data_IF_288638500105
#
_entry.id   IF_288638500105
#
_cell.length_a   1.000
_cell.length_b   1.000
_cell.length_c   1.000
_cell.angle_alpha   90.00
_cell.angle_beta   90.00
_cell.angle_gamma   90.00
#
_symmetry.space_group_name_H-M   'P 1'
#
loop_
_entity.id
_entity.type
_entity.pdbx_description
1 polymer ?
#
# COMPACT_ATOMS: atom_id res chain seq x y z
N UNK A 1 9.72 -20.65 -14.47
CA UNK A 1 9.03 -19.90 -14.01
C UNK A 1 9.03 -19.11 -13.00
N UNK A 2 9.75 -18.03 -12.22
CA UNK A 2 9.59 -17.59 -11.24
C UNK A 2 8.39 -16.42 -10.92
N UNK A 3 8.22 -16.42 -9.72
CA UNK A 3 6.81 -15.29 -9.42
C UNK A 3 6.96 -13.99 -10.51
N UNK A 4 8.39 -13.35 -10.71
CA UNK A 4 8.50 -12.55 -11.49
C UNK A 4 8.25 -12.58 -12.77
N UNK A 5 8.76 -13.65 -13.45
CA UNK A 5 8.01 -13.87 -14.69
C UNK A 5 6.96 -14.31 -15.04
N UNK A 6 6.49 -14.69 -14.02
CA UNK A 6 4.76 -15.05 -13.99
C UNK A 6 3.56 -13.53 -14.42
N UNK A 7 4.28 -12.44 -13.66
CA UNK A 7 4.08 -11.20 -13.40
C UNK A 7 4.27 -10.19 -14.95
N UNK A 8 5.53 -10.92 -15.11
CA UNK A 8 6.08 -9.93 -16.00
C UNK A 8 5.28 -10.78 -17.88
N UNK A 9 4.91 -11.85 -17.79
CA UNK A 9 3.89 -12.75 -18.43
C UNK A 9 2.50 -12.24 -18.55
N UNK A 10 1.75 -11.65 -17.16
CA UNK A 10 1.08 -10.49 -17.32
C UNK A 10 0.66 -9.45 -17.55
N UNK A 11 1.61 -8.97 -18.89
CA UNK A 11 2.43 -6.84 -18.63
C UNK A 11 2.86 -6.52 -17.47
N UNK A 12 3.76 -7.50 -16.78
CA UNK A 12 4.58 -5.92 -15.76
C UNK A 12 3.42 -6.15 -14.59
N UNK A 13 4.45 -5.38 -13.68
CA UNK A 13 3.56 -4.41 -12.46
C UNK A 13 2.96 -3.04 -13.29
N UNK A 14 2.00 -2.96 -12.40
CA UNK A 14 1.74 -1.29 -12.61
C UNK A 14 2.36 -0.43 -12.42
N UNK A 15 2.52 0.53 -13.20
CA UNK A 15 3.08 1.77 -12.46
C UNK A 15 3.25 2.41 -10.94
N UNK A 16 1.97 2.13 -10.31
CA UNK A 16 1.13 2.00 -9.13
C UNK A 16 1.14 0.86 -8.33
N UNK A 17 1.73 -0.10 -9.10
CA UNK A 17 1.97 -1.12 -8.02
C UNK A 17 2.27 -0.83 -6.80
N UNK A 18 2.13 -1.71 -5.12
CA UNK A 18 2.93 -1.67 -4.48
C UNK A 18 3.90 -3.23 -4.64
N UNK A 19 5.22 -3.15 -5.09
CA UNK A 19 5.83 -4.82 -5.37
C UNK A 19 6.28 -5.01 -4.29
N UNK A 20 6.50 -4.03 -3.04
CA UNK A 20 7.13 -4.48 -1.54
C UNK A 20 5.38 -5.33 -0.58
N UNK A 21 4.68 -5.45 -1.94
CA UNK A 21 3.23 -5.76 -0.63
C UNK A 21 2.65 -6.78 -1.49
N UNK A 22 3.13 -7.93 -2.38
CA UNK A 22 2.76 -8.54 -3.08
C UNK A 22 2.74 -9.68 -2.37
N UNK A 23 1.45 -10.45 -2.20
CA UNK A 23 1.38 -11.64 -1.92
C UNK A 23 0.42 -12.82 -2.52
N UNK A 24 0.56 -13.89 -1.89
CA UNK A 24 0.20 -15.19 -2.81
C UNK A 24 -1.21 -15.49 -1.92
N UNK A 25 -1.60 -15.80 -2.39
CA UNK A 25 -3.05 -16.88 -1.92
C UNK A 25 -3.05 -18.39 -2.59
N UNK A 26 -3.15 -19.62 -1.75
CA UNK A 26 -2.69 -20.76 -2.14
C UNK A 26 -4.30 -20.82 -2.55
N UNK A 27 -4.01 -22.21 -3.35
CA UNK A 27 -4.61 -23.06 -4.02
C UNK A 27 -5.90 -23.49 -2.79
N UNK A 28 -5.30 -23.75 -1.35
CA UNK A 28 -5.90 -24.28 -0.44
C UNK A 28 -6.78 -23.09 0.61
N UNK A 29 -6.51 -22.01 0.01
CA UNK A 29 -6.90 -20.70 0.90
C UNK A 29 -5.71 -19.96 1.52
N UNK A 30 -5.53 -20.35 2.29
CA UNK A 30 -4.07 -20.17 2.84
C UNK A 30 -3.39 -18.94 2.29
N UNK A 31 -2.80 -17.97 2.92
CA UNK A 31 -1.87 -16.59 2.26
C UNK A 31 -0.49 -16.67 3.00
N UNK A 32 0.33 -16.66 1.87
CA UNK A 32 1.45 -16.07 2.14
C UNK A 32 1.96 -14.71 2.30
N UNK A 33 2.88 -14.19 3.25
CA UNK A 33 2.55 -12.51 3.30
C UNK A 33 3.80 -12.46 2.81
N UNK A 34 4.17 -10.93 2.31
CA UNK A 34 5.40 -10.46 1.69
C UNK A 34 6.57 -10.77 2.25
N UNK A 35 6.33 -10.46 3.83
CA UNK A 35 7.63 -10.98 4.63
C UNK A 35 7.58 -12.19 4.64
N UNK A 36 7.52 -13.25 4.43
CA UNK A 36 7.15 -14.63 4.33
C UNK A 36 7.75 -15.02 3.00
N UNK A 37 7.07 -14.16 2.09
CA UNK A 37 7.59 -14.40 0.69
C UNK A 37 9.33 -13.83 0.54
N UNK A 38 9.73 -12.69 1.25
CA UNK A 38 11.04 -12.08 1.04
C UNK A 38 12.11 -12.89 2.05
N UNK A 39 11.56 -13.07 3.22
CA UNK A 39 12.58 -14.24 3.71
C UNK A 39 12.47 -15.47 3.26
N UNK A 40 11.50 -16.19 2.31
CA UNK A 40 11.81 -17.43 2.03
C UNK A 40 12.49 -17.05 0.54
N UNK A 41 13.07 -18.24 -0.17
CA UNK A 41 14.11 -18.07 -1.26
C UNK A 41 13.30 -18.07 -2.59
N UNK A 42 12.10 -18.48 -2.54
CA UNK A 42 11.28 -17.77 -3.33
C UNK A 42 11.60 -16.90 -4.70
N UNK A 43 12.03 -15.80 -3.93
CA UNK A 43 12.22 -14.99 -4.76
C UNK A 43 13.68 -15.26 -5.62
N UNK A 44 14.63 -15.91 -5.38
CA UNK A 44 15.81 -15.96 -5.81
C UNK A 44 16.23 -16.60 -6.46
N UNK A 45 15.34 -18.43 -6.24
CA UNK A 45 16.10 -19.22 -7.12
C UNK A 45 14.51 -20.24 -7.58
N UNK A 46 14.81 -20.84 -8.60
CA UNK A 46 13.98 -22.07 -9.20
C UNK A 46 13.66 -23.20 -8.42
N UNK A 47 11.71 -23.28 -8.89
CA UNK A 47 11.10 -24.43 -8.77
C UNK A 47 11.10 -24.80 -7.31
N UNK A 48 10.35 -24.48 -6.55
CA UNK A 48 9.65 -24.57 -4.92
C UNK A 48 8.05 -23.94 -4.73
N UNK A 49 8.27 -22.62 -5.07
CA UNK A 49 7.39 -21.50 -4.48
C UNK A 49 5.97 -21.26 -4.94
N UNK A 50 5.74 -21.69 -6.27
CA UNK A 50 3.91 -21.09 -6.55
C UNK A 50 4.00 -22.55 -7.13
N UNK A 51 2.60 -23.34 -6.89
CA UNK A 51 1.74 -24.48 -7.29
C UNK A 51 0.50 -24.12 -8.18
N UNK A 52 0.09 -24.61 -9.24
CA UNK A 52 -1.21 -24.39 -9.54
C UNK A 52 -2.23 -24.41 -9.08
N UNK A 53 -2.86 -23.37 -9.17
CA UNK A 53 -3.80 -22.78 -8.77
C UNK A 53 -4.08 -21.97 -7.78
N UNK A 54 -2.44 -21.89 -7.28
CA UNK A 54 -2.08 -20.48 -6.45
C UNK A 54 -2.54 -18.96 -7.74
N UNK A 55 -2.58 -18.17 -6.72
CA UNK A 55 -3.26 -16.76 -7.58
C UNK A 55 -2.15 -15.61 -6.67
N UNK A 56 -1.36 -15.00 -7.71
CA UNK A 56 -0.60 -13.85 -7.39
C UNK A 56 -1.24 -12.45 -7.28
N UNK A 57 -1.29 -11.48 -6.12
CA UNK A 57 -2.22 -10.34 -5.87
C UNK A 57 -1.04 -9.05 -5.99
N UNK A 58 -1.19 -8.29 -6.89
CA UNK A 58 0.00 -7.11 -6.74
C UNK A 58 -0.87 -5.99 -6.16
N UNK A 59 -1.06 -5.58 -4.75
CA UNK A 59 -1.78 -4.29 -4.39
C UNK A 59 -1.36 -2.89 -5.25
N UNK A 60 -2.28 -2.23 -5.32
CA UNK A 60 -2.06 -0.65 -5.29
C UNK A 60 -1.22 -0.16 -4.08
N UNK A 61 -0.05 0.62 -5.22
CA UNK A 61 0.87 1.96 -3.85
C UNK A 61 -0.42 2.92 -3.01
N UNK A 62 -0.49 2.59 -2.01
CA UNK A 62 -1.05 3.19 -1.29
C UNK A 62 -0.48 4.47 -0.96
N UNK A 63 -0.37 5.76 -1.14
CA UNK A 63 0.22 6.89 -0.44
C UNK A 63 -0.73 7.46 0.68
N UNK A 64 -0.62 7.04 1.48
CA UNK A 64 -1.44 7.95 2.94
C UNK A 64 -0.90 9.23 2.81
N UNK A 65 -2.42 9.95 2.64
CA UNK A 65 -2.05 11.42 2.45
C UNK A 65 -1.68 11.89 3.32
N UNK A 66 -0.36 13.07 3.57
CA UNK A 66 0.73 13.22 4.57
C UNK A 66 -0.54 14.09 5.55
N UNK A 67 0.25 14.01 6.37
CA UNK A 67 -0.07 14.62 7.88
C UNK A 67 -0.82 16.15 8.07
N UNK A 68 0.07 16.87 6.49
CA UNK A 68 0.37 18.28 6.45
C UNK A 68 -1.40 19.15 6.10
N UNK A 69 -2.25 18.37 5.63
CA UNK A 69 -3.43 18.92 6.09
C UNK A 69 -4.25 19.06 7.26
N UNK A 70 -3.38 18.18 7.96
CA UNK A 70 -4.52 18.51 9.38
C UNK A 70 -3.82 19.93 9.86
N UNK A 71 -2.70 20.62 10.05
CA UNK A 71 -2.32 21.87 10.45
C UNK A 71 -2.79 22.88 9.76
N UNK A 72 -3.02 23.13 8.35
CA UNK A 72 -3.61 24.02 7.92
C UNK A 72 -5.18 24.29 7.88
N UNK A 73 -5.92 23.23 8.57
CA UNK A 73 -7.27 23.43 9.10
C UNK A 73 -7.30 24.08 10.90
N UNK A 74 -6.28 23.34 11.03
CA UNK A 74 -6.55 23.60 12.65
C UNK A 74 -5.96 25.27 12.38
N UNK A 75 -6.06 26.36 11.69
CA UNK A 75 -4.94 27.54 11.70
C UNK A 75 -6.06 28.27 11.25
N UNK A 76 -6.83 27.82 10.48
CA UNK A 76 -8.32 28.62 9.76
C UNK A 76 -9.00 28.73 11.16
N UNK A 77 -9.44 27.73 12.07
CA UNK A 77 -10.39 27.72 12.86
C UNK A 77 -9.95 28.74 14.18
N UNK A 78 -8.26 28.38 14.12
CA UNK A 78 -8.20 29.11 15.23
C UNK A 78 -8.46 31.13 14.74
N UNK A 79 -7.94 31.22 13.50
CA UNK A 79 -8.22 32.27 13.00
C UNK A 79 -9.63 32.97 13.06
N UNK A 80 -10.24 32.41 12.98
CA UNK A 80 -12.26 32.15 13.09
C UNK A 80 -12.32 32.41 14.45
N UNK A 81 -11.70 31.64 15.42
CA UNK A 81 -11.98 31.88 16.43
C UNK A 81 -11.65 33.51 17.49
N UNK A 82 -10.47 33.99 16.58
CA UNK A 82 -9.72 34.97 16.73
C UNK A 82 -10.86 35.88 16.76
N UNK A 83 -11.28 36.03 15.46
CA UNK A 83 -12.20 37.10 14.56
C UNK A 83 -13.61 37.36 15.39
N UNK A 84 -14.37 35.99 15.89
CA UNK A 84 -15.02 36.01 16.24
C UNK A 84 -15.12 36.58 17.88
N UNK A 85 -13.90 36.27 18.81
CA UNK A 85 -13.74 37.15 20.10
C UNK A 85 -13.04 38.58 20.04
N UNK A 86 -12.99 38.56 18.89
CA UNK A 86 -12.52 40.18 18.78
C UNK A 86 -13.53 41.34 18.25
N UNK A 87 -14.76 40.19 17.46
CA UNK A 87 -16.02 40.93 17.40
C UNK A 87 -17.13 41.23 18.31
N UNK A 88 -16.79 40.31 19.34
CA UNK A 88 -17.88 40.33 20.52
C UNK A 88 -16.95 41.34 21.70
N UNK A 89 -15.92 41.74 21.64
CA UNK A 89 -15.18 42.39 22.38
C UNK A 89 -15.03 43.87 22.22
N UNK A 90 -15.82 43.72 20.96
CA UNK A 90 -15.52 45.70 20.19
C UNK A 90 -17.24 46.25 20.07
N UNK A 91 -18.07 45.54 21.00
CA UNK A 91 -19.27 46.21 21.10
C UNK A 91 -19.91 46.42 22.53
#
# INVERSE_FOLDING_TARGET
LTLKDYIDLSGGASPYADENSIYLIRSNGSIISPDQLSNSRFFRGNFGGLQAGDTIVVPLEVQPFSGIRATTEITQIVYQMALAAAAVNSF
#
